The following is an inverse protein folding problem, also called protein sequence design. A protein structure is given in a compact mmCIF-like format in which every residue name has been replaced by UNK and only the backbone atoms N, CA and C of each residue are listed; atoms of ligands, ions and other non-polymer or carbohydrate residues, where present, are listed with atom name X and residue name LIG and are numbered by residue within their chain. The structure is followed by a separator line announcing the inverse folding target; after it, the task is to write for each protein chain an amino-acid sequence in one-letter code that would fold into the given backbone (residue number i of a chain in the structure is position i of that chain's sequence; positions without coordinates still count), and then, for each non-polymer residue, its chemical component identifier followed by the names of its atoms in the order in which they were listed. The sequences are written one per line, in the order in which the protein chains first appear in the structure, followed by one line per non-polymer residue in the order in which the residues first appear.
data_IF_036357053298
#
_entry.id   IF_036357053298
#
_cell.length_a   1.000
_cell.length_b   1.000
_cell.length_c   1.000
_cell.angle_alpha   90.00
_cell.angle_beta   90.00
_cell.angle_gamma   90.00
#
_symmetry.space_group_name_H-M   'P 1'
#
loop_
_entity.id
_entity.type
_entity.pdbx_description
1 polymer ?
#
# COMPACT_ATOMS: atom_id res chain seq x y z
N UNK A 1 -6.73 -7.18 8.83
CA UNK A 1 -6.27 -5.69 8.43
C UNK A 1 -4.80 -5.40 7.75
N UNK A 2 -4.87 -4.97 6.51
CA UNK A 2 -3.86 -4.80 5.45
C UNK A 2 -2.73 -3.70 6.33
N UNK A 3 -1.49 -4.09 6.38
CA UNK A 3 -0.75 -2.79 6.66
C UNK A 3 0.49 -2.80 5.77
N UNK A 4 1.31 -1.69 6.35
CA UNK A 4 2.54 -1.73 5.57
C UNK A 4 3.61 -2.71 4.71
N UNK A 5 3.48 -3.44 6.34
CA UNK A 5 4.65 -4.88 6.32
C UNK A 5 4.02 -5.91 5.80
N UNK A 6 2.63 -6.09 5.75
CA UNK A 6 1.62 -7.53 4.65
C UNK A 6 1.95 -6.76 3.42
N UNK A 7 1.51 -5.38 2.91
CA UNK A 7 1.91 -5.00 1.76
C UNK A 7 3.51 -5.32 1.16
N UNK A 8 4.55 -4.86 1.69
CA UNK A 8 5.33 -5.11 1.24
C UNK A 8 5.98 -6.76 1.23
N UNK A 9 5.53 -7.25 2.22
CA UNK A 9 5.88 -9.02 2.40
C UNK A 9 5.21 -9.52 0.90
N UNK A 10 4.10 -9.06 0.50
CA UNK A 10 3.17 -9.79 -0.82
C UNK A 10 4.38 -9.36 -1.94
N UNK A 11 4.48 -7.34 -1.78
CA UNK A 11 5.82 -6.94 -2.96
C UNK A 11 6.55 -7.73 -3.30
N UNK A 12 7.51 -8.59 -2.31
CA UNK A 12 8.74 -8.94 -2.00
C UNK A 12 8.50 -10.91 -2.79
N UNK A 13 7.02 -11.17 -2.38
CA UNK A 13 6.60 -12.33 -2.95
C UNK A 13 6.36 -12.67 -4.37
N UNK A 14 5.84 -11.29 -4.70
CA UNK A 14 5.56 -11.15 -6.23
C UNK A 14 6.62 -10.82 -6.89
N UNK A 15 8.00 -10.17 -6.62
CA UNK A 15 9.23 -10.15 -6.97
C UNK A 15 10.04 -11.44 -7.39
N UNK A 16 9.96 -12.16 -6.29
CA UNK A 16 11.21 -13.30 -6.10
C UNK A 16 10.09 -14.45 -6.93
N UNK A 17 9.28 -14.96 -6.69
CA UNK A 17 8.42 -15.85 -7.17
C UNK A 17 8.26 -15.61 -9.20
N UNK A 18 8.11 -16.66 -9.70
CA UNK A 18 7.82 -16.23 -10.96
C UNK A 18 6.37 -16.59 -11.25
N UNK A 19 5.40 -17.58 -10.49
CA UNK A 19 4.24 -17.75 -10.36
C UNK A 19 3.55 -16.62 -9.68
N UNK A 20 2.18 -16.71 -10.09
CA UNK A 20 1.34 -15.28 -9.17
C UNK A 20 1.15 -15.82 -7.80
N UNK A 21 1.60 -14.89 -7.05
CA UNK A 21 1.41 -14.95 -5.46
C UNK A 21 0.37 -15.43 -4.98
N UNK A 22 -0.47 -15.85 -4.48
CA UNK A 22 -1.44 -15.97 -3.75
C UNK A 22 -1.79 -14.97 -2.62
N UNK A 23 -2.79 -14.10 -3.03
CA UNK A 23 -3.43 -13.28 -2.22
C UNK A 23 -4.91 -13.42 -1.70
N UNK A 24 -5.46 -13.19 -0.59
CA UNK A 24 -6.68 -12.91 0.12
C UNK A 24 -7.82 -12.52 -1.56
N UNK A 25 -8.79 -12.91 -1.42
CA UNK A 25 -10.02 -12.56 -2.14
C UNK A 25 -9.81 -10.89 -2.01
N UNK A 26 -10.30 -10.48 -0.68
CA UNK A 26 -10.32 -8.89 -0.52
C UNK A 26 -9.09 -8.13 -0.56
N UNK A 27 -8.19 -8.97 -0.68
CA UNK A 27 -6.90 -7.92 -1.12
C UNK A 27 -6.68 -6.96 -1.51
N UNK A 28 -7.50 -6.62 -3.07
CA UNK A 28 -7.70 -5.36 -3.15
C UNK A 28 -8.52 -3.94 -2.53
N UNK A 29 -9.53 -4.35 -1.80
CA UNK A 29 -10.51 -3.37 -1.23
C UNK A 29 -9.64 -3.54 0.03
N UNK A 30 -8.94 -4.42 0.60
CA UNK A 30 -8.52 -3.97 1.71
C UNK A 30 -7.16 -2.60 1.94
N UNK A 31 -6.06 -3.06 0.63
CA UNK A 31 -5.09 -2.15 0.16
C UNK A 31 -5.62 -0.58 0.05
N UNK A 32 -6.95 -0.72 -0.57
CA UNK A 32 -7.70 0.53 -0.86
C UNK A 32 -7.90 1.42 0.84
N UNK A 33 -8.85 0.40 1.30
CA UNK A 33 -9.32 0.89 2.03
C UNK A 33 -8.22 1.25 3.32
N UNK A 34 -7.06 0.75 3.55
CA UNK A 34 -5.34 1.44 4.11
C UNK A 34 -5.25 2.62 3.62
N UNK A 35 -4.99 2.39 2.46
CA UNK A 35 -4.71 4.06 1.67
C UNK A 35 -5.60 5.03 2.08
N UNK A 36 -6.80 4.98 1.72
CA UNK A 36 -8.20 5.62 1.92
C UNK A 36 -8.11 6.73 3.94
N UNK A 37 -7.99 5.10 4.87
CA UNK A 37 -7.37 5.42 6.32
C UNK A 37 -6.03 6.15 6.29
N UNK A 38 -5.05 6.03 5.59
CA UNK A 38 -4.18 6.63 5.64
C UNK A 38 -4.22 8.42 5.36
N UNK A 39 -4.79 8.68 4.17
CA UNK A 39 -5.07 9.92 3.16
C UNK A 39 -6.47 10.63 4.65
N UNK A 40 -7.30 9.82 5.18
CA UNK A 40 -7.74 10.39 5.73
C UNK A 40 -7.86 11.44 7.88
N UNK A 41 -6.37 10.17 7.27
CA UNK A 41 -5.63 10.48 8.94
C UNK A 41 -4.70 11.89 8.64
N UNK A 42 -3.90 11.58 7.43
CA UNK A 42 -3.76 13.03 6.91
C UNK A 42 -3.83 13.96 7.00
N UNK A 43 -4.94 14.32 6.26
CA UNK A 43 -5.99 15.07 5.92
C UNK A 43 -6.46 15.97 7.06
N UNK A 44 -7.08 14.97 8.68
CA UNK A 44 -7.13 15.24 9.91
C UNK A 44 -5.99 15.88 10.41
N UNK A 45 -4.54 15.05 10.36
CA UNK A 45 -4.22 15.82 11.65
C UNK A 45 -3.58 17.28 10.74
N UNK A 46 -3.28 17.58 9.12
CA UNK A 46 -3.00 18.80 8.51
C UNK A 46 -4.10 19.79 8.97
N UNK A 47 -5.57 19.48 8.87
CA UNK A 47 -6.15 19.99 9.62
C UNK A 47 -5.78 20.81 11.08
N UNK A 48 -5.82 20.19 11.81
CA UNK A 48 -5.52 19.88 13.42
C UNK A 48 -4.25 20.80 13.75
N UNK A 49 -2.93 20.35 13.06
CA UNK A 49 -1.77 21.15 13.12
C UNK A 49 -0.87 21.17 11.78
N UNK A 50 -1.02 21.94 10.97
CA UNK A 50 -0.22 21.95 9.68
C UNK A 50 1.01 21.55 9.67
N UNK A 51 1.87 21.72 11.17
CA UNK A 51 3.37 21.77 10.90
C UNK A 51 3.78 21.44 11.96
N UNK A 52 2.75 19.88 12.37
CA UNK A 52 3.41 18.79 12.99
C UNK A 52 3.92 17.83 12.15
N UNK A 53 5.75 16.97 12.91
CA UNK A 53 6.35 16.25 12.41
C UNK A 53 5.88 14.94 11.97
N UNK A 54 4.54 14.72 12.26
CA UNK A 54 3.85 13.59 12.31
C UNK A 54 3.41 13.36 10.80
N UNK A 55 3.20 14.42 9.98
CA UNK A 55 2.62 14.47 8.57
C UNK A 55 3.40 14.49 7.76
N UNK A 56 4.89 14.71 7.70
CA UNK A 56 6.02 14.00 7.08
C UNK A 56 5.43 12.50 7.02
N UNK A 57 5.65 12.02 8.13
CA UNK A 57 5.87 10.53 8.91
C UNK A 57 4.60 9.96 7.53
N UNK A 58 3.49 10.70 7.94
CA UNK A 58 1.90 9.93 7.58
C UNK A 58 2.06 9.93 5.95
N UNK A 59 2.81 11.58 5.41
CA UNK A 59 2.90 11.51 4.33
C UNK A 59 4.08 10.47 3.15
N UNK A 60 5.04 10.24 3.75
CA UNK A 60 5.76 9.29 3.50
C UNK A 60 5.56 8.06 3.48
N UNK A 61 4.68 7.58 4.76
CA UNK A 61 4.00 6.23 4.66
C UNK A 61 2.82 5.86 3.85
N UNK A 62 2.01 7.12 3.37
CA UNK A 62 1.22 6.84 2.18
C UNK A 62 1.95 6.70 0.90
N UNK A 63 2.77 7.66 0.50
CA UNK A 63 3.21 7.37 -0.61
C UNK A 63 4.07 5.88 -1.13
N UNK A 64 5.08 5.71 0.62
CA UNK A 64 5.40 4.58 0.43
C UNK A 64 4.61 3.12 0.20
N UNK A 65 3.35 3.57 0.83
CA UNK A 65 2.30 2.50 0.68
C UNK A 65 1.37 2.09 -0.94
N UNK A 66 1.48 3.60 -1.38
CA UNK A 66 1.05 3.72 -3.19
C UNK A 66 1.89 2.72 -3.89
N UNK A 67 2.68 3.21 -3.64
CA UNK A 67 4.22 2.96 -4.68
C UNK A 67 4.70 1.42 -4.48
N UNK A 68 3.75 0.61 -3.15
CA UNK A 68 4.18 -1.02 -2.71
C UNK A 68 3.00 -1.41 -3.78
N UNK A 69 1.21 -0.81 -3.63
CA UNK A 69 0.54 -1.09 -4.07
C UNK A 69 0.42 -1.29 -6.01
N UNK A 70 1.60 -0.07 -6.26
CA UNK A 70 1.66 -0.54 -7.84
C UNK A 70 2.42 -1.03 -8.53
N UNK A 71 3.99 -1.60 -7.57
CA UNK A 71 4.77 -1.97 -7.77
C UNK A 71 3.73 -3.91 -7.89
N UNK A 72 2.80 -4.36 -6.56
CA UNK A 72 2.42 -5.81 -6.58
C UNK A 72 1.72 -5.75 -8.40
N UNK A 73 0.33 -4.51 -8.48
CA UNK A 73 0.06 -4.48 -9.33
C UNK A 73 0.40 -4.78 -10.72
N UNK A 74 0.90 -3.89 -11.47
CA UNK A 74 2.05 -4.20 -12.41
C UNK A 74 2.78 -5.81 -12.75
N UNK A 75 3.51 -6.08 -11.07
CA UNK A 75 4.16 -7.39 -11.37
C UNK A 75 3.17 -8.66 -11.68
N UNK A 76 1.72 -8.35 -10.86
CA UNK A 76 1.10 -9.74 -11.14
C UNK A 76 -0.25 -9.60 -12.97
N UNK A 77 0.21 -8.49 -13.45
CA UNK A 77 -0.93 -8.29 -14.33
C UNK A 77 0.32 -8.20 -15.21
N UNK A 78 1.71 -7.95 -15.42
CA UNK A 78 2.74 -9.18 -16.14
C UNK A 78 2.46 -10.87 -16.42
N UNK A 79 2.66 -11.09 -14.86
CA UNK A 79 2.28 -12.27 -14.91
C UNK A 79 0.78 -13.22 -15.05
N UNK A 80 -0.32 -12.68 -15.21
CA UNK A 80 -1.21 -12.82 -16.04
C UNK A 80 -1.56 -12.46 -17.40
N UNK A 81 -1.15 -11.99 -18.19
CA UNK A 81 -0.46 -11.78 -19.58
C UNK A 81 0.73 -12.09 -20.34
N UNK A 82 1.25 -12.53 -19.48
CA UNK A 82 2.51 -13.16 -20.10
C UNK A 82 2.83 -14.72 -19.49
#
# INVERSE_FOLDING_TARGET
MLNYSALRNIEQKEKTTSTLTQIDADFYRQALEHIQKLEERLHEEKMKNPAAKTLILLAEELRNTKRLWESIFERREKKIVL
#
